data_IF_653492346492
#
_entry.id   IF_653492346492
#
_cell.length_a   1.000
_cell.length_b   1.000
_cell.length_c   1.000
_cell.angle_alpha   90.00
_cell.angle_beta   90.00
_cell.angle_gamma   90.00
#
_symmetry.space_group_name_H-M   'P 1'
#
loop_
_entity.id
_entity.type
_entity.pdbx_description
1 polymer ?
#
# COMPACT_ATOMS: atom_id res chain seq x y z
N UNK A 1 8.46 -36.03 -21.34
CA UNK A 1 8.08 -34.79 -21.20
C UNK A 1 8.66 -34.48 -23.10
N UNK A 2 7.41 -33.48 -23.69
CA UNK A 2 7.79 -33.45 -25.07
C UNK A 2 8.33 -32.49 -26.02
N UNK A 3 9.65 -32.61 -27.01
CA UNK A 3 10.67 -31.72 -27.11
C UNK A 3 9.86 -30.44 -27.32
N UNK A 4 8.45 -30.21 -28.22
CA UNK A 4 7.99 -29.14 -28.06
C UNK A 4 7.56 -28.48 -27.34
N UNK A 5 7.46 -28.83 -25.61
CA UNK A 5 7.09 -27.91 -24.60
C UNK A 5 8.09 -27.20 -24.23
N UNK A 6 9.34 -27.80 -24.65
CA UNK A 6 10.68 -27.08 -23.64
C UNK A 6 10.90 -25.80 -24.65
N UNK A 7 10.33 -26.00 -26.69
CA UNK A 7 10.96 -24.94 -27.44
C UNK A 7 9.99 -23.46 -27.10
N UNK A 8 8.55 -24.01 -26.82
CA UNK A 8 7.80 -23.48 -26.57
C UNK A 8 8.00 -22.35 -25.16
N UNK A 9 8.31 -23.16 -23.95
CA UNK A 9 8.73 -22.60 -22.81
C UNK A 9 10.07 -21.74 -22.99
N UNK A 10 11.18 -22.43 -23.92
CA UNK A 10 12.21 -21.47 -24.54
C UNK A 10 11.88 -20.06 -25.29
N UNK A 11 11.43 -19.97 -25.67
CA UNK A 11 10.20 -19.18 -26.58
C UNK A 11 9.59 -18.46 -25.60
N UNK A 12 8.80 -18.54 -24.54
CA UNK A 12 7.95 -17.94 -23.64
C UNK A 12 9.26 -17.22 -23.11
N UNK A 13 10.62 -17.42 -22.68
CA UNK A 13 11.67 -16.95 -22.19
C UNK A 13 12.33 -16.38 -22.60
N UNK A 14 12.63 -16.30 -23.79
CA UNK A 14 13.21 -15.54 -24.46
C UNK A 14 12.45 -14.31 -25.01
N UNK A 15 11.28 -14.52 -25.18
CA UNK A 15 10.08 -13.17 -25.39
C UNK A 15 10.03 -12.56 -24.45
N UNK A 16 10.12 -13.24 -23.10
CA UNK A 16 9.84 -12.53 -21.69
C UNK A 16 11.50 -11.72 -21.36
N UNK A 17 12.53 -12.42 -21.73
CA UNK A 17 13.86 -12.12 -21.51
C UNK A 17 14.37 -10.72 -22.75
N UNK A 18 13.63 -10.85 -23.64
CA UNK A 18 13.84 -9.76 -25.19
C UNK A 18 13.23 -8.49 -25.27
N UNK A 19 12.07 -8.26 -24.15
CA UNK A 19 11.15 -7.35 -24.13
C UNK A 19 12.31 -6.31 -23.94
N UNK A 20 13.47 -5.48 -24.57
CA UNK A 20 14.58 -4.48 -24.55
C UNK A 20 13.88 -3.13 -25.85
N UNK A 21 12.46 -3.49 -25.94
CA UNK A 21 11.54 -2.13 -26.77
C UNK A 21 12.21 -1.18 -25.62
N UNK A 22 12.95 0.17 -26.24
CA UNK A 22 13.38 1.10 -25.76
C UNK A 22 12.33 1.68 -24.71
N UNK A 23 12.23 1.32 -23.75
CA UNK A 23 10.77 1.94 -22.73
C UNK A 23 11.73 3.24 -22.02
N UNK A 24 11.96 4.25 -22.95
CA UNK A 24 12.15 5.58 -22.36
C UNK A 24 10.91 6.08 -23.24
N UNK A 25 9.64 6.03 -23.38
CA UNK A 25 8.67 7.45 -22.95
C UNK A 25 9.13 7.40 -21.61
N UNK A 26 10.06 8.89 -21.91
CA UNK A 26 9.64 9.82 -21.17
C UNK A 26 8.30 10.52 -21.06
N UNK A 27 7.21 9.66 -20.67
CA UNK A 27 6.11 10.15 -20.36
C UNK A 27 5.46 11.35 -19.55
N UNK A 28 4.68 12.62 -19.88
CA UNK A 28 4.88 13.42 -18.89
C UNK A 28 3.89 12.42 -17.61
N UNK A 29 3.64 12.00 -17.73
CA UNK A 29 3.09 11.14 -16.32
C UNK A 29 4.09 10.86 -15.46
N UNK A 30 4.93 10.38 -15.43
CA UNK A 30 6.47 10.39 -14.93
C UNK A 30 6.84 11.77 -13.67
N UNK A 31 6.13 13.06 -14.51
CA UNK A 31 6.49 13.93 -13.40
C UNK A 31 4.91 14.97 -13.14
N UNK A 32 4.55 14.76 -14.10
CA UNK A 32 3.04 15.40 -13.25
C UNK A 32 2.26 14.50 -12.12
N UNK A 33 2.15 15.09 -10.86
CA UNK A 33 1.70 15.00 -9.80
C UNK A 33 -0.01 14.98 -9.76
N UNK A 34 -0.39 13.81 -9.53
CA UNK A 34 -1.82 13.74 -9.27
C UNK A 34 -2.72 14.44 -8.49
N UNK A 35 -2.62 16.48 -9.03
CA UNK A 35 -3.61 17.32 -8.65
C UNK A 35 -3.11 17.87 -6.56
N UNK A 36 -1.88 18.10 -6.31
CA UNK A 36 -1.89 18.86 -5.37
C UNK A 36 -0.93 19.94 -6.04
N UNK A 37 -1.78 21.32 -5.23
CA UNK A 37 -1.75 22.67 -5.77
C UNK A 37 -1.00 23.03 -5.40
N UNK A 38 0.32 22.47 -4.21
CA UNK A 38 1.47 22.59 -3.85
C UNK A 38 2.21 22.11 -4.39
N UNK A 39 3.26 22.49 -5.19
CA UNK A 39 4.54 21.61 -5.71
C UNK A 39 5.53 22.18 -4.84
N UNK A 40 5.89 21.09 -3.68
CA UNK A 40 7.40 21.35 -3.03
C UNK A 40 8.10 21.01 -4.30
N UNK A 41 9.13 22.50 -4.32
CA UNK A 41 10.20 22.20 -5.44
C UNK A 41 11.01 21.35 -5.26
N UNK A 42 11.80 20.95 -3.93
CA UNK A 42 12.04 19.37 -3.53
C UNK A 42 11.92 18.53 -3.77
N UNK A 43 10.27 18.03 -3.87
CA UNK A 43 9.69 17.23 -4.28
C UNK A 43 9.53 16.54 -5.50
N UNK A 44 9.10 17.75 -6.45
CA UNK A 44 10.34 17.71 -8.08
C UNK A 44 11.08 17.41 -8.36
N UNK A 45 11.98 18.13 -7.94
CA UNK A 45 13.12 17.76 -7.97
C UNK A 45 13.63 16.54 -7.82
N UNK A 46 13.06 15.81 -6.81
CA UNK A 46 13.65 14.34 -6.21
C UNK A 46 12.83 13.30 -7.63
N UNK A 47 11.33 13.87 -7.74
CA UNK A 47 11.00 13.46 -8.83
C UNK A 47 11.65 12.80 -10.13
N UNK A 48 12.20 14.13 -10.74
CA UNK A 48 12.94 14.35 -11.77
C UNK A 48 14.05 13.48 -11.82
N UNK A 49 14.87 13.15 -10.61
CA UNK A 49 16.24 12.76 -10.12
C UNK A 49 15.71 10.99 -10.17
N UNK A 50 14.30 10.57 -9.49
CA UNK A 50 14.17 9.17 -9.87
C UNK A 50 13.70 9.06 -10.92
N UNK A 51 13.11 9.83 -11.49
CA UNK A 51 12.73 9.42 -13.30
C UNK A 51 13.69 9.20 -14.15
N UNK A 52 15.31 9.55 -13.65
CA UNK A 52 16.42 9.06 -14.54
C UNK A 52 17.30 7.70 -13.97
N UNK A 53 16.79 7.28 -13.42
CA UNK A 53 17.38 5.90 -12.24
C UNK A 53 17.12 5.00 -13.38
N UNK A 54 18.28 3.50 -13.85
CA UNK A 54 18.20 3.33 -15.22
C UNK A 54 16.78 2.41 -14.09
N UNK A 55 16.96 1.80 -12.91
CA UNK A 55 15.53 0.54 -12.54
C UNK A 55 14.42 0.70 -13.13
N UNK A 56 14.34 1.85 -13.22
CA UNK A 56 12.59 2.65 -14.43
C UNK A 56 12.42 2.07 -15.47
N UNK A 57 13.61 1.62 -16.19
CA UNK A 57 14.09 0.47 -17.31
C UNK A 57 13.76 -0.92 -17.17
N UNK A 58 13.47 -1.44 -15.81
CA UNK A 58 13.44 -2.63 -15.90
C UNK A 58 11.58 -2.75 -15.22
N UNK A 59 11.46 -1.86 -14.36
CA UNK A 59 10.61 -1.24 -13.09
C UNK A 59 9.56 -0.17 -13.65
N UNK A 60 8.38 -0.10 -14.51
CA UNK A 60 8.17 0.86 -14.93
C UNK A 60 6.88 1.51 -13.97
N UNK A 61 7.39 2.83 -14.19
CA UNK A 61 6.89 3.70 -12.64
C UNK A 61 4.92 3.72 -13.01
N UNK A 62 4.83 3.60 -14.06
CA UNK A 62 2.98 3.28 -14.25
C UNK A 62 2.62 2.25 -14.87
N UNK A 63 1.57 1.68 -14.61
CA UNK A 63 0.79 0.55 -15.27
C UNK A 63 0.74 1.19 -16.93
N UNK A 64 0.14 2.39 -16.71
CA UNK A 64 0.07 3.05 -18.48
C UNK A 64 0.89 2.77 -19.31
N UNK A 65 2.08 2.68 -18.61
CA UNK A 65 3.13 2.70 -19.39
C UNK A 65 3.31 1.18 -19.97
N UNK A 66 2.80 0.48 -19.55
CA UNK A 66 3.02 -0.75 -19.95
C UNK A 66 2.22 -1.42 -21.20
N UNK A 67 2.60 -1.86 -22.37
CA UNK A 67 1.96 -2.26 -23.69
C UNK A 67 1.05 -3.70 -22.35
N UNK A 68 -0.29 -4.30 -22.78
CA UNK A 68 -0.45 -5.34 -22.86
C UNK A 68 0.28 -6.77 -22.82
N UNK A 69 0.69 -6.66 -24.17
CA UNK A 69 1.95 -8.02 -24.31
C UNK A 69 3.23 -7.81 -24.00
N UNK A 70 3.33 -6.84 -23.14
CA UNK A 70 5.30 -7.00 -22.55
C UNK A 70 4.59 -7.57 -20.72
N UNK A 71 4.36 -8.80 -21.08
CA UNK A 71 4.81 -9.79 -19.72
C UNK A 71 5.54 -9.52 -18.35
N UNK A 72 6.77 -9.12 -19.27
CA UNK A 72 8.04 -9.20 -18.49
C UNK A 72 8.08 -7.70 -17.31
N UNK A 73 7.69 -6.81 -18.20
CA UNK A 73 7.36 -5.38 -17.55
C UNK A 73 6.32 -5.52 -16.16
N UNK A 74 5.40 -6.04 -16.85
CA UNK A 74 4.20 -6.72 -16.24
C UNK A 74 4.67 -7.28 -14.73
N UNK A 75 5.26 -8.42 -14.81
CA UNK A 75 5.58 -9.06 -13.92
C UNK A 75 6.77 -8.40 -13.02
N UNK A 76 7.68 -7.52 -13.30
CA UNK A 76 8.65 -6.54 -12.56
C UNK A 76 7.16 -5.51 -12.26
N UNK A 77 6.41 -5.12 -12.68
CA UNK A 77 5.89 -3.84 -12.17
C UNK A 77 4.98 -4.25 -11.04
N UNK A 78 4.24 -5.56 -11.13
CA UNK A 78 3.56 -6.08 -10.32
C UNK A 78 4.25 -6.31 -8.96
N UNK A 79 5.60 -7.10 -9.15
CA UNK A 79 6.33 -7.75 -8.14
C UNK A 79 7.26 -6.61 -7.27
N UNK A 80 7.66 -5.23 -8.02
CA UNK A 80 8.37 -4.55 -7.70
C UNK A 80 8.09 -3.31 -7.77
N UNK A 81 6.80 -2.92 -8.33
CA UNK A 81 6.90 -1.72 -8.36
C UNK A 81 5.97 -1.28 -7.35
N UNK A 82 5.76 -0.09 -7.55
CA UNK A 82 4.15 0.98 -6.66
C UNK A 82 3.86 2.48 -7.31
N UNK A 83 2.50 1.99 -8.01
CA UNK A 83 2.38 2.97 -9.31
C UNK A 83 1.84 4.40 -8.63
N UNK A 84 1.14 4.17 -7.25
CA UNK A 84 0.82 5.27 -6.29
C UNK A 84 2.52 6.34 -6.06
N UNK A 85 3.31 5.29 -5.26
CA UNK A 85 4.70 6.72 -4.78
C UNK A 85 5.95 6.55 -5.78
N UNK A 86 5.76 5.28 -6.43
CA UNK A 86 6.91 5.29 -7.07
C UNK A 86 8.02 4.54 -6.49
N UNK A 87 8.98 3.98 -7.26
CA UNK A 87 10.18 2.69 -6.55
C UNK A 87 10.88 3.36 -5.69
N UNK A 88 10.93 4.66 -5.39
CA UNK A 88 11.46 5.08 -4.57
C UNK A 88 11.30 6.07 -3.16
N UNK A 89 9.81 6.05 -2.86
CA UNK A 89 9.07 6.70 -2.46
C UNK A 89 8.83 8.31 -2.94
N UNK A 90 8.99 8.07 -3.77
CA UNK A 90 9.73 10.07 -4.35
C UNK A 90 8.03 10.76 -4.50
N UNK A 91 7.16 10.47 -4.12
CA UNK A 91 5.75 11.19 -4.08
C UNK A 91 5.41 11.53 -2.82
N UNK A 92 5.62 12.97 -2.67
CA UNK A 92 5.19 13.58 -1.12
C UNK A 92 4.06 13.01 -0.41
N UNK A 93 3.17 12.14 -0.56
CA UNK A 93 2.53 11.37 0.56
C UNK A 93 2.94 10.09 1.18
N UNK A 94 4.43 9.71 0.25
CA UNK A 94 5.39 8.53 1.19
C UNK A 94 5.70 9.02 2.49
N UNK A 95 6.13 10.16 2.45
CA UNK A 95 7.34 10.36 3.45
C UNK A 95 8.12 9.64 4.07
N UNK A 96 8.64 9.19 2.46
CA UNK A 96 10.05 8.07 2.62
C UNK A 96 11.09 8.32 2.28
N UNK A 97 12.47 8.70 3.80
CA UNK A 97 13.43 9.10 3.39
C UNK A 97 13.48 10.28 2.10
N UNK A 98 12.57 11.98 2.58
CA UNK A 98 13.35 12.62 1.98
C UNK A 98 14.71 13.56 1.83
N UNK A 99 15.31 13.62 1.30
CA UNK A 99 16.51 13.86 1.75
C UNK A 99 17.76 12.81 0.83
N UNK A 100 17.22 11.87 1.22
CA UNK A 100 18.38 10.86 0.38
C UNK A 100 17.93 10.64 -0.95
N UNK A 101 19.08 10.62 -1.70
CA UNK A 101 19.07 10.42 -3.36
C UNK A 101 18.56 8.86 -3.77
N UNK A 102 17.89 8.68 -4.73
CA UNK A 102 17.60 7.79 -5.54
C UNK A 102 18.52 6.64 -5.46
N UNK A 103 18.69 5.77 -5.00
CA UNK A 103 19.37 4.66 -5.12
C UNK A 103 18.65 3.20 -4.87
N UNK A 104 19.33 2.21 -5.53
CA UNK A 104 18.95 0.46 -5.86
C UNK A 104 18.64 0.09 -4.22
N UNK A 105 19.71 1.07 -3.40
CA UNK A 105 19.14 0.66 -2.34
C UNK A 105 17.89 0.95 -1.01
N UNK A 106 17.64 2.69 -1.44
CA UNK A 106 16.79 2.98 -1.50
C UNK A 106 15.61 2.32 -1.66
N UNK A 107 15.50 1.80 -3.20
CA UNK A 107 14.32 1.07 -3.86
C UNK A 107 14.07 0.34 -3.19
N UNK A 108 15.28 -0.89 -2.23
CA UNK A 108 15.16 -2.36 -2.00
C UNK A 108 14.18 -1.96 -0.70
N UNK A 109 14.98 -1.19 0.60
CA UNK A 109 14.01 -0.24 1.67
C UNK A 109 12.40 0.04 1.37
N UNK A 110 12.43 0.28 0.42
CA UNK A 110 10.95 0.72 -0.08
C UNK A 110 10.08 -0.35 -0.07
N UNK A 111 10.47 -1.31 -0.92
CA UNK A 111 10.01 -2.63 -1.16
C UNK A 111 9.70 -3.24 -0.60
N UNK A 112 10.52 -3.26 0.88
CA UNK A 112 10.75 -3.86 1.68
C UNK A 112 9.38 -3.05 3.22
N UNK A 113 8.87 -2.42 2.70
CA UNK A 113 8.30 -1.51 3.44
C UNK A 113 6.85 -1.84 3.29
N UNK A 114 6.48 -2.23 2.14
CA UNK A 114 5.33 -2.15 0.71
C UNK A 114 5.31 -3.22 -0.02
N UNK A 115 6.06 -4.89 -0.09
CA UNK A 115 6.13 -5.95 -0.51
C UNK A 115 5.02 -6.13 -1.73
N UNK A 116 5.27 -6.54 -2.90
CA UNK A 116 4.52 -6.63 -3.33
C UNK A 116 3.06 -5.68 -3.92
N UNK A 117 3.60 -4.84 -3.15
CA UNK A 117 2.11 -3.34 -3.53
C UNK A 117 1.26 -3.39 -4.28
N UNK A 118 1.98 -3.53 -5.87
CA UNK A 118 1.38 -3.53 -7.19
C UNK A 118 0.64 -4.82 -6.98
N UNK A 119 1.08 -5.46 -7.22
CA UNK A 119 0.41 -7.02 -7.25
C UNK A 119 -0.67 -7.69 -6.20
N UNK A 120 -0.72 -7.00 -4.81
CA UNK A 120 -1.78 -6.66 -4.49
C UNK A 120 -2.79 -6.05 -3.99
N UNK A 121 -2.84 -4.60 -4.71
CA UNK A 121 -3.73 -3.95 -4.66
C UNK A 121 -4.31 -3.48 -6.32
N UNK A 122 -3.53 -4.15 -7.55
CA UNK A 122 -3.82 -3.49 -8.43
C UNK A 122 -3.70 -5.18 -9.50
N UNK A 123 -3.28 -5.89 -9.17
CA UNK A 123 -3.14 -7.52 -10.00
C UNK A 123 -4.03 -8.25 -9.26
N UNK A 124 -4.15 -8.44 -7.95
CA UNK A 124 -5.12 -9.50 -7.23
C UNK A 124 -5.90 -8.25 -6.18
N UNK A 125 -6.10 -7.44 -6.00
CA UNK A 125 -6.79 -6.66 -4.99
C UNK A 125 -7.80 -5.80 -5.89
N UNK A 126 -8.16 -5.11 -5.80
CA UNK A 126 -9.84 -4.03 -5.75
C UNK A 126 -9.41 -2.74 -6.01
N UNK A 127 -8.46 -2.06 -6.12
CA UNK A 127 -8.13 -1.04 -6.30
C UNK A 127 -9.09 0.25 -6.83
N UNK A 128 -9.81 -0.29 -7.98
CA UNK A 128 -10.82 0.15 -8.81
C UNK A 128 -11.85 -0.15 -7.91
N UNK A 129 -12.29 -0.43 -7.26
CA UNK A 129 -13.80 -0.31 -6.54
C UNK A 129 -13.66 0.47 -5.35
N UNK A 130 -14.72 1.85 -5.51
CA UNK A 130 -14.68 2.86 -4.64
C UNK A 130 -15.49 2.21 -3.10
N UNK A 131 -16.31 0.92 -3.14
CA UNK A 131 -16.97 0.39 -2.31
C UNK A 131 -16.43 -0.90 -2.13
N UNK A 132 -16.02 -1.56 -1.15
CA UNK A 132 -16.19 -2.38 -0.98
C UNK A 132 -17.33 -3.15 0.42
N UNK A 133 -18.57 -4.26 -0.19
CA UNK A 133 -18.89 -4.88 0.97
C UNK A 133 -17.99 -5.74 2.25
N UNK A 134 -18.70 -5.87 3.17
CA UNK A 134 -17.91 -6.40 4.18
C UNK A 134 -18.99 -7.70 4.44
N UNK A 135 -18.44 -8.64 4.39
CA UNK A 135 -19.35 -10.00 5.15
C UNK A 135 -18.32 -10.17 6.44
N UNK A 136 -19.29 -10.08 7.39
CA UNK A 136 -18.55 -10.15 8.57
C UNK A 136 -18.94 -11.72 9.35
N UNK A 137 -18.24 -12.63 9.25
CA UNK A 137 -17.93 -13.99 9.00
C UNK A 137 -18.10 -14.34 10.94
N UNK A 138 -17.53 -13.56 11.67
CA UNK A 138 -17.20 -13.26 12.88
C UNK A 138 -16.72 -11.98 13.32
N UNK A 139 -17.19 -11.77 14.22
CA UNK A 139 -16.79 -10.10 14.98
C UNK A 139 -17.10 -10.57 16.66
N UNK A 140 -16.36 -10.52 17.20
CA UNK A 140 -16.21 -10.65 18.88
C UNK A 140 -15.22 -9.48 19.72
N UNK A 141 -16.54 -8.70 20.09
CA UNK A 141 -16.14 -7.46 21.15
C UNK A 141 -16.67 -7.38 22.43
N UNK A 142 -16.26 -6.96 23.90
CA UNK A 142 -17.06 -6.78 24.53
C UNK A 142 -18.72 -5.99 24.27
N UNK A 143 -18.88 -5.26 23.36
CA UNK A 143 -19.52 -4.63 23.04
C UNK A 143 -21.23 -5.27 22.07
N UNK A 144 -20.43 -6.63 21.23
CA UNK A 144 -20.74 -6.83 19.96
C UNK A 144 -20.73 -8.18 19.89
N UNK A 145 -21.28 -9.17 19.39
CA UNK A 145 -20.99 -10.49 19.13
C UNK A 145 -21.73 -10.74 17.21
N UNK A 146 -21.41 -10.53 16.16
CA UNK A 146 -21.88 -10.55 15.06
C UNK A 146 -21.63 -11.42 13.89
N UNK A 147 -22.36 -12.61 14.30
CA UNK A 147 -21.80 -13.62 12.77
C UNK A 147 -22.80 -13.01 11.63
N UNK A 148 -21.96 -13.48 10.55
CA UNK A 148 -22.89 -13.87 8.96
C UNK A 148 -23.60 -12.48 8.98
N UNK A 149 -22.75 -11.10 9.47
CA UNK A 149 -23.33 -9.80 9.20
C UNK A 149 -22.95 -9.31 7.88
N UNK A 150 -23.71 -8.83 7.22
CA UNK A 150 -23.05 -8.00 5.74
C UNK A 150 -23.40 -6.68 6.08
N UNK A 151 -22.74 -5.71 5.67
CA UNK A 151 -22.13 -4.49 5.87
C UNK A 151 -22.20 -3.88 4.00
N UNK A 152 -22.81 -3.16 3.82
CA UNK A 152 -22.76 -2.52 2.24
C UNK A 152 -21.29 -1.37 1.95
N UNK A 153 -20.51 -0.98 3.10
CA UNK A 153 -19.71 -0.64 2.92
C UNK A 153 -18.94 -0.86 4.46
N UNK A 154 -17.15 -1.85 3.81
CA UNK A 154 -16.27 -2.01 4.68
C UNK A 154 -15.83 -0.29 5.40
N UNK A 155 -15.92 -0.37 6.67
CA UNK A 155 -15.48 0.70 7.30
C UNK A 155 -14.31 0.81 8.10
N UNK A 156 -14.07 -0.57 8.80
CA UNK A 156 -13.12 -0.20 9.54
C UNK A 156 -12.10 -1.70 9.55
N UNK A 157 -10.55 -1.78 10.08
CA UNK A 157 -9.62 -2.95 9.71
C UNK A 157 -10.13 -3.33 11.31
N UNK A 158 -10.88 -3.08 12.39
CA UNK A 158 -10.60 -3.03 13.55
C UNK A 158 -11.99 -2.96 14.34
N UNK A 159 -12.84 -3.75 15.14
CA UNK A 159 -14.00 -3.81 15.52
C UNK A 159 -13.75 -2.23 16.58
N UNK A 160 -13.34 -1.67 16.38
CA UNK A 160 -13.86 -0.61 17.41
C UNK A 160 -12.43 -0.41 18.07
N UNK A 161 -12.07 0.07 19.31
CA UNK A 161 -11.62 0.49 20.21
C UNK A 161 -11.21 -0.38 21.57
N UNK A 162 -11.74 -1.34 21.29
CA UNK A 162 -11.46 -2.49 22.23
C UNK A 162 -10.77 -3.77 22.09
N UNK A 163 -10.59 -4.43 22.98
CA UNK A 163 -10.43 -5.86 22.40
C UNK A 163 -11.57 -6.26 21.51
N UNK A 164 -10.76 -6.97 20.73
CA UNK A 164 -11.60 -8.10 19.73
C UNK A 164 -11.31 -8.71 18.26
N UNK A 165 -11.77 -9.76 18.11
CA UNK A 165 -11.41 -10.37 17.27
C UNK A 165 -12.42 -10.03 15.71
N UNK A 166 -12.07 -9.82 14.61
CA UNK A 166 -12.65 -10.01 13.70
C UNK A 166 -12.30 -11.13 12.33
N UNK A 167 -13.29 -11.33 12.30
CA UNK A 167 -12.52 -12.77 10.68
C UNK A 167 -13.88 -12.12 9.50
N UNK A 168 -13.41 -11.46 8.62
CA UNK A 168 -14.31 -11.26 7.44
C UNK A 168 -13.64 -11.54 5.75
N UNK A 169 -15.11 -10.97 5.03
CA UNK A 169 -14.52 -10.93 3.81
C UNK A 169 -14.70 -9.50 3.57
N UNK A 170 -13.95 -8.65 2.77
CA UNK A 170 -14.06 -7.24 2.43
C UNK A 170 -13.88 -7.15 0.45
N UNK A 171 -14.92 -7.30 0.27
CA UNK A 171 -15.19 -7.11 -1.24
C UNK A 171 -15.10 -9.19 -1.67
N UNK A 172 -15.91 -10.09 -0.88
CA UNK A 172 -15.48 -11.32 -1.52
C UNK A 172 -13.48 -11.77 -0.64
N UNK A 173 -12.58 -10.59 -0.42
CA UNK A 173 -11.47 -11.43 0.03
C UNK A 173 -11.09 -11.44 1.44
N UNK A 174 -10.50 -12.26 1.74
CA UNK A 174 -10.42 -12.76 3.31
C UNK A 174 -9.46 -11.60 3.96
N UNK A 175 -10.25 -11.71 5.54
CA UNK A 175 -9.33 -10.73 6.30
C UNK A 175 -9.29 -11.07 7.43
N UNK A 176 -8.50 -11.02 8.27
CA UNK A 176 -8.23 -11.23 10.02
C UNK A 176 -7.67 -10.19 10.94
N UNK A 177 -8.34 -9.53 11.63
CA UNK A 177 -7.75 -8.73 12.58
C UNK A 177 -8.04 -9.07 13.74
N UNK A 178 -7.15 -8.44 14.96
CA UNK A 178 -7.32 -9.20 16.11
C UNK A 178 -6.40 -8.10 17.03
N UNK A 179 -6.92 -7.58 18.63
CA UNK A 179 -7.02 -6.42 19.06
C UNK A 179 -7.13 -6.63 20.18
N UNK A 180 -5.90 -6.42 20.90
CA UNK A 180 -5.85 -6.73 22.96
C UNK A 180 -5.16 -5.63 23.32
N UNK A 181 -5.65 -5.73 24.64
CA UNK A 181 -5.25 -4.52 25.51
C UNK A 181 -5.30 -5.07 26.94
N UNK A 182 -4.11 -5.31 27.68
CA UNK A 182 -4.04 -6.10 28.78
C UNK A 182 -2.37 -5.16 29.54
N UNK A 183 -2.72 -4.31 28.97
CA UNK A 183 -1.64 -3.27 30.09
C UNK A 183 -0.62 -2.82 29.00
N UNK A 184 -0.13 -3.68 27.88
CA UNK A 184 0.08 -3.88 26.71
C UNK A 184 -0.85 -3.31 25.52
N UNK A 185 -1.04 -2.57 24.49
CA UNK A 185 -1.72 -2.52 22.90
C UNK A 185 -1.12 -3.84 22.52
N UNK A 186 -1.72 -4.66 21.67
CA UNK A 186 -1.48 -5.43 20.64
C UNK A 186 -2.49 -5.57 19.41
N UNK A 187 -1.87 -5.05 18.46
CA UNK A 187 -2.64 -5.33 16.85
C UNK A 187 -1.70 -6.12 16.18
N UNK A 188 -3.05 -6.74 15.41
CA UNK A 188 -2.62 -7.58 14.73
C UNK A 188 -3.48 -7.93 13.22
N UNK A 189 -3.08 -7.47 12.26
CA UNK A 189 -4.03 -7.90 10.91
C UNK A 189 -3.42 -8.25 9.64
N UNK A 190 -3.93 -9.44 9.09
CA UNK A 190 -4.07 -9.90 7.97
C UNK A 190 -4.83 -9.98 6.87
N UNK A 191 -4.78 -9.62 5.94
CA UNK A 191 -5.83 -9.75 4.46
C UNK A 191 -6.15 -8.83 3.74
N UNK A 192 -6.94 -8.63 3.42
CA UNK A 192 -7.69 -7.75 2.11
C UNK A 192 -8.05 -6.73 2.95
N UNK A 193 -7.94 -5.77 2.83
CA UNK A 193 -8.72 -4.44 3.97
C UNK A 193 -9.70 -3.66 3.35
N UNK A 194 -10.30 -2.73 3.80
CA UNK A 194 -11.86 -1.91 3.44
C UNK A 194 -11.70 -1.20 2.30
N UNK A 195 -10.00 -1.13 1.60
CA UNK A 195 -10.02 -0.42 0.87
C UNK A 195 -9.72 -1.19 -0.62
N UNK A 196 -9.16 -2.32 -0.51
CA UNK A 196 -9.15 -3.22 -1.02
C UNK A 196 -7.56 -3.65 -1.94
N UNK A 197 -6.79 -3.04 -0.43
CA UNK A 197 -5.22 -3.70 -0.33
C UNK A 197 -4.82 -4.69 0.36
N UNK A 198 -4.11 -5.59 0.05
CA UNK A 198 -3.75 -6.55 0.62
C UNK A 198 -2.42 -5.65 2.00
N UNK A 199 -2.92 -5.96 3.30
CA UNK A 199 -1.93 -5.58 4.16
C UNK A 199 -1.54 -6.89 5.54
N UNK A 200 -0.25 -6.31 6.02
CA UNK A 200 -0.41 -6.84 7.22
C UNK A 200 0.38 -5.98 8.12
N UNK A 201 -0.01 -6.34 9.44
CA UNK A 201 0.23 -5.34 10.56
C UNK A 201 0.10 -5.89 11.78
N UNK A 202 1.87 -5.80 12.47
CA UNK A 202 2.10 -6.64 13.78
C UNK A 202 2.53 -5.56 14.82
N UNK A 203 1.77 -5.26 15.75
CA UNK A 203 2.61 -4.33 17.07
C UNK A 203 2.05 -4.91 18.30
N UNK A 204 3.43 -5.52 18.54
CA UNK A 204 3.11 -6.35 20.20
C UNK A 204 3.34 -5.52 21.27
N UNK A 205 3.31 -4.43 21.27
CA UNK A 205 3.31 -3.76 22.21
C UNK A 205 3.06 -1.78 22.04
N UNK A 206 2.28 -1.83 21.19
CA UNK A 206 1.95 -0.40 20.87
C UNK A 206 2.01 0.33 22.34
N UNK A 207 2.23 1.88 22.26
CA UNK A 207 1.94 2.30 23.96
C UNK A 207 0.55 2.62 23.68
N UNK A 208 -0.18 2.89 25.03
CA UNK A 208 -1.67 3.53 24.23
C UNK A 208 -1.62 5.13 24.16
N UNK A 209 -2.54 5.11 22.76
CA UNK A 209 -2.68 6.55 22.37
C UNK A 209 -3.00 7.66 23.67
N UNK A 210 -2.50 8.86 24.02
CA UNK A 210 -3.38 9.85 25.21
C UNK A 210 -4.63 9.83 25.00
N UNK A 211 -5.74 9.03 25.90
CA UNK A 211 -7.12 9.04 25.98
C UNK A 211 -7.08 10.22 25.72
N UNK A 212 -8.42 11.06 25.05
CA UNK A 212 -8.81 12.01 24.42
C UNK A 212 -9.30 12.92 25.61
N UNK A 213 -9.47 12.25 26.72
CA UNK A 213 -9.81 12.75 28.16
C UNK A 213 -9.22 13.79 28.47
N UNK A 214 -7.39 13.28 28.29
CA UNK A 214 -6.63 13.78 28.89
C UNK A 214 -6.13 15.33 28.14
N UNK A 215 -6.81 15.43 27.09
CA UNK A 215 -6.49 16.37 25.97
C UNK A 215 -7.24 17.57 26.37
N UNK A 216 -8.72 17.26 27.28
CA UNK A 216 -9.78 18.50 27.87
C UNK A 216 -9.03 18.90 29.09
N UNK A 217 -8.76 18.13 29.63
CA UNK A 217 -7.52 18.86 31.01
C UNK A 217 -6.75 19.49 30.69
N UNK A 218 -6.12 19.75 29.89
CA UNK A 218 -4.94 20.16 29.63
C UNK A 218 -5.09 22.16 28.67
N UNK A 219 -6.45 22.31 28.87
CA UNK A 219 -6.58 23.60 27.86
C UNK A 219 -7.73 24.51 29.10
N UNK A 220 -7.65 24.30 30.02
CA UNK A 220 -8.48 24.71 31.09
C UNK A 220 -7.77 25.28 32.39
N UNK A 221 -6.21 25.98 32.18
CA UNK A 221 -5.88 26.28 32.91
C UNK A 221 -4.83 27.68 32.52
N UNK A 222 -5.02 29.04 31.45
CA UNK A 222 -4.18 29.71 31.70
C UNK A 222 -5.34 30.70 32.62
N UNK A 223 -4.33 31.14 33.31
CA UNK A 223 -5.15 32.36 34.19
C UNK A 223 -5.15 33.44 33.78
N UNK A 224 -5.93 34.35 33.17
CA UNK A 224 -6.17 35.44 32.89
C UNK A 224 -5.10 36.47 33.60
N UNK A 225 -4.34 37.02 32.71
CA UNK A 225 -3.63 38.05 33.13
C UNK A 225 -4.23 39.38 33.33
N UNK A 226 -5.28 40.27 34.26
CA UNK A 226 -5.74 41.19 34.29
C UNK A 226 -4.59 42.03 34.54
N UNK A 227 -4.17 43.10 33.69
CA UNK A 227 -3.08 44.31 33.37
C UNK A 227 -4.74 45.30 34.35
#
# INVERSE_FOLDING_TARGET
MHPVLYRILALILICSLSSCAPYKMCTPCTVQSRGTPYSDPCAEERRLEAAQHWLYSVVPRHRCQIRWYDLGHWTTWALFGNDDDGLFGEEPSADFKPSCCPTTGVAGQWALRNPLHNMFFYVLGTAYCTHHSELALLELSPECVHFLCHRCCAETVFSGDCNGLFIGLHGGLPFVSLHFDYGRRFEFYFGWRERGNLGIKFRPAASRPPTTENCLESEETDPVQLH
#
